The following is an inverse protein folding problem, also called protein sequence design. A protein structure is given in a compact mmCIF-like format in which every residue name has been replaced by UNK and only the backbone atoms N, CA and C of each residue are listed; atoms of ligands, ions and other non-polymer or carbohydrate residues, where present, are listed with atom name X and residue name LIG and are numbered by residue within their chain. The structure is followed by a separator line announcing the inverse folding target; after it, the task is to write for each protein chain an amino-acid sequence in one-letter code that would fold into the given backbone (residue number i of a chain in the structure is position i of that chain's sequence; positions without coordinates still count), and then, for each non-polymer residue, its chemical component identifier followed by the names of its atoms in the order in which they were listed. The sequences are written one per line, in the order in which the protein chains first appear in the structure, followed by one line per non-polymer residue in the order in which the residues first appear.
data_IF_488316944443
#
_entry.id   IF_488316944443
#
_cell.length_a   1.000
_cell.length_b   1.000
_cell.length_c   1.000
_cell.angle_alpha   90.00
_cell.angle_beta   90.00
_cell.angle_gamma   90.00
#
_symmetry.space_group_name_H-M   'P 1'
#
loop_
_entity.id
_entity.type
_entity.pdbx_description
1 polymer ?
#
# COMPACT_ATOMS: atom_id res chain seq x y z
N UNK A 1 10.80 33.85 43.33
CA UNK A 1 9.83 33.51 43.17
C UNK A 1 9.84 32.07 42.80
N UNK A 2 9.11 31.17 43.45
CA UNK A 2 10.09 29.72 44.17
C UNK A 2 10.37 29.09 43.01
N UNK A 3 11.53 28.55 42.99
CA UNK A 3 12.16 27.22 41.58
C UNK A 3 11.24 25.97 42.72
N UNK A 4 10.18 25.46 42.23
CA UNK A 4 9.84 24.34 43.08
C UNK A 4 10.59 22.86 42.27
N UNK A 5 11.45 23.27 41.45
CA UNK A 5 12.20 21.81 41.07
C UNK A 5 13.38 21.65 41.94
N UNK A 6 13.19 19.83 42.47
CA UNK A 6 14.09 19.92 43.20
C UNK A 6 15.66 19.89 43.02
N UNK A 7 16.29 20.41 44.18
CA UNK A 7 17.29 20.64 43.40
C UNK A 7 18.60 19.40 43.39
N UNK A 8 18.23 18.50 44.15
CA UNK A 8 19.24 17.04 43.53
C UNK A 8 18.87 16.65 42.51
N UNK A 9 17.58 16.82 41.10
CA UNK A 9 17.38 16.05 40.51
C UNK A 9 18.36 17.08 39.32
N UNK A 10 18.63 18.18 40.08
CA UNK A 10 19.28 19.39 38.40
C UNK A 10 20.45 19.21 38.99
N UNK A 11 21.12 18.97 40.37
CA UNK A 11 22.61 18.54 40.00
C UNK A 11 23.01 17.06 39.79
N UNK A 12 22.15 16.49 39.70
CA UNK A 12 22.94 14.93 39.06
C UNK A 12 22.26 14.60 37.74
N UNK A 13 22.05 16.09 36.81
CA UNK A 13 21.77 15.89 35.35
C UNK A 13 20.61 15.34 35.17
N UNK A 14 19.99 14.34 36.22
CA UNK A 14 18.69 13.10 35.46
C UNK A 14 17.48 14.38 35.49
N UNK A 15 17.46 14.89 34.17
CA UNK A 15 16.23 15.58 33.72
C UNK A 15 15.73 14.80 33.02
N UNK A 16 15.04 14.10 33.55
CA UNK A 16 13.31 12.77 33.06
C UNK A 16 12.73 13.74 31.91
N UNK A 17 13.19 15.08 31.69
CA UNK A 17 11.98 15.58 30.89
C UNK A 17 12.88 15.40 29.01
N UNK A 18 13.75 14.22 28.71
CA UNK A 18 14.45 14.44 27.58
C UNK A 18 13.38 12.53 26.80
N UNK A 19 13.33 11.80 27.45
CA UNK A 19 12.60 10.53 27.01
C UNK A 19 11.27 10.76 27.02
N UNK A 20 10.27 11.14 27.84
CA UNK A 20 8.77 12.08 27.72
C UNK A 20 8.52 12.67 26.91
N UNK A 21 9.33 13.64 26.61
CA UNK A 21 9.69 14.60 25.07
C UNK A 21 9.34 13.64 23.87
N UNK A 22 10.23 12.98 23.44
CA UNK A 22 10.31 12.33 22.42
C UNK A 22 9.36 10.88 22.24
N UNK A 23 8.78 10.13 23.27
CA UNK A 23 7.79 9.49 23.40
C UNK A 23 6.25 10.57 22.81
N UNK A 24 6.15 11.44 23.58
CA UNK A 24 5.02 12.00 23.80
C UNK A 24 4.85 12.97 21.74
N UNK A 25 6.25 13.51 21.28
CA UNK A 25 6.56 14.13 20.12
C UNK A 25 6.09 12.97 19.08
N UNK A 26 6.38 11.72 19.12
CA UNK A 26 6.10 10.77 18.12
C UNK A 26 5.12 10.28 17.85
N UNK A 27 4.07 10.06 19.74
CA UNK A 27 2.60 10.07 18.96
C UNK A 27 1.80 11.49 18.17
N UNK A 28 2.61 12.37 18.30
CA UNK A 28 1.84 13.68 17.54
C UNK A 28 2.00 13.40 16.15
N UNK A 29 3.06 13.23 15.58
CA UNK A 29 4.02 12.98 14.34
C UNK A 29 3.39 11.65 13.57
N UNK A 30 2.84 10.46 14.47
CA UNK A 30 1.99 9.34 14.35
C UNK A 30 0.34 10.01 14.05
N UNK A 31 0.45 10.85 14.96
CA UNK A 31 -1.44 10.83 14.81
C UNK A 31 -1.67 11.59 13.80
N UNK A 32 -0.85 12.65 13.32
CA UNK A 32 -0.56 13.66 12.01
C UNK A 32 -0.83 12.77 10.79
N UNK A 33 -0.48 12.27 10.71
CA UNK A 33 0.63 11.37 9.28
C UNK A 33 -1.27 10.28 9.36
N UNK A 34 -1.54 9.73 10.12
CA UNK A 34 -2.77 8.42 10.08
C UNK A 34 -3.95 9.89 9.85
N UNK A 35 -3.88 10.90 10.50
CA UNK A 35 -5.52 11.81 10.14
C UNK A 35 -5.14 12.50 8.53
N UNK A 36 -4.00 12.77 7.69
CA UNK A 36 -4.08 12.96 6.51
C UNK A 36 -4.25 11.65 5.81
N UNK A 37 -3.64 10.19 6.08
CA UNK A 37 -4.08 9.24 5.26
C UNK A 37 -5.59 9.27 5.58
N UNK A 38 -5.60 9.28 6.92
CA UNK A 38 -7.50 8.31 6.81
C UNK A 38 -8.44 9.35 6.37
N UNK A 39 -7.82 10.90 6.16
CA UNK A 39 -8.73 11.39 5.50
C UNK A 39 -8.90 11.30 4.06
N UNK A 40 -7.79 10.93 3.17
CA UNK A 40 -7.59 10.19 2.40
C UNK A 40 -8.13 8.91 2.08
N UNK A 41 -8.10 8.12 2.65
CA UNK A 41 -8.49 6.35 2.80
C UNK A 41 -10.33 6.83 3.02
N UNK A 42 -10.79 7.86 3.92
CA UNK A 42 -12.24 8.08 4.11
C UNK A 42 -12.88 8.99 2.59
N UNK A 43 -12.21 9.79 1.94
CA UNK A 43 -12.66 10.06 0.68
C UNK A 43 -12.63 8.96 -0.21
N UNK A 44 -11.81 8.20 -0.62
CA UNK A 44 -11.39 6.91 -1.28
C UNK A 44 -12.90 5.40 -1.26
N UNK A 45 -13.33 5.84 0.44
CA UNK A 45 -14.17 4.88 0.76
C UNK A 45 -15.28 5.74 0.03
N UNK A 46 -15.37 6.81 0.37
CA UNK A 46 -16.85 7.45 -0.27
C UNK A 46 -16.68 7.61 -1.87
N UNK A 47 -16.01 7.48 -2.30
CA UNK A 47 -16.20 7.39 -4.29
C UNK A 47 -16.54 6.49 -4.20
N UNK A 48 -15.84 5.14 -3.71
CA UNK A 48 -16.25 3.67 -3.55
C UNK A 48 -17.22 3.22 -3.61
N UNK A 49 -18.43 3.84 -2.18
CA UNK A 49 -19.49 3.48 -1.71
C UNK A 49 -20.56 3.03 -2.88
N UNK A 50 -20.50 3.61 -4.15
CA UNK A 50 -21.68 2.66 -4.91
C UNK A 50 -20.57 1.99 -5.41
N UNK A 51 -19.78 1.63 -5.80
CA UNK A 51 -18.84 1.18 -6.98
C UNK A 51 -18.82 -0.42 -6.97
N UNK A 52 -19.15 -0.85 -8.22
CA UNK A 52 -18.94 -2.44 -8.12
C UNK A 52 -17.90 -3.03 -7.95
N UNK A 53 -18.03 -4.58 -7.48
CA UNK A 53 -16.49 -5.10 -7.03
C UNK A 53 -15.95 -5.04 -7.91
N UNK A 54 -15.46 -4.74 -9.35
CA UNK A 54 -14.76 -4.55 -10.49
C UNK A 54 -14.11 -3.31 -10.21
N UNK A 55 -14.84 -2.77 -10.13
CA UNK A 55 -14.04 -0.88 -9.95
C UNK A 55 -13.76 -0.63 -8.36
N UNK A 56 -13.59 -1.36 -7.57
CA UNK A 56 -13.12 -1.37 -6.05
C UNK A 56 -11.83 -2.01 -6.33
N UNK A 57 -11.49 -3.35 -7.14
CA UNK A 57 -10.77 -3.86 -7.43
C UNK A 57 -9.93 -3.21 -8.70
N UNK A 58 -10.10 -2.59 -9.35
CA UNK A 58 -8.92 -1.78 -10.30
C UNK A 58 -8.53 -0.82 -9.44
N UNK A 59 -9.51 0.31 -8.38
CA UNK A 59 -8.77 1.62 -7.90
C UNK A 59 -8.12 0.59 -6.89
N UNK A 60 -7.86 -0.02 -5.91
CA UNK A 60 -7.19 -0.69 -4.98
C UNK A 60 -5.77 -1.25 -5.76
N UNK A 61 -5.80 -2.14 -6.77
CA UNK A 61 -5.05 -2.62 -7.54
C UNK A 61 -3.98 -1.39 -8.47
N UNK A 62 -4.55 0.23 -8.38
CA UNK A 62 -3.54 1.06 -8.98
C UNK A 62 -2.11 0.89 -7.83
N UNK A 63 -1.10 0.39 -8.30
CA UNK A 63 0.19 0.67 -7.48
C UNK A 63 0.28 2.34 -6.43
N UNK A 64 -0.27 2.94 -6.53
CA UNK A 64 -0.54 4.34 -5.76
C UNK A 64 -1.41 4.07 -4.25
N UNK A 65 -2.32 3.47 -4.88
CA UNK A 65 -3.31 3.38 -4.07
C UNK A 65 -2.93 1.73 -3.32
N UNK A 66 -2.55 1.33 -3.58
CA UNK A 66 -1.58 -0.06 -3.06
C UNK A 66 -0.52 0.45 -1.74
N UNK A 67 0.56 1.20 -2.00
CA UNK A 67 1.37 2.14 -1.30
C UNK A 67 0.57 2.60 -0.29
N UNK A 68 0.01 4.12 -0.86
CA UNK A 68 -1.04 4.60 0.06
C UNK A 68 -1.58 3.81 1.46
N UNK A 69 -2.69 2.75 1.04
CA UNK A 69 -3.18 1.82 1.94
C UNK A 69 -1.90 0.85 2.81
N UNK A 70 -0.89 0.49 2.28
CA UNK A 70 0.35 -0.53 3.10
C UNK A 70 0.72 0.84 4.14
N UNK A 71 0.86 2.03 3.65
CA UNK A 71 1.57 3.03 4.56
C UNK A 71 0.02 3.20 5.65
N UNK A 72 -0.59 3.44 5.50
CA UNK A 72 -1.79 3.36 6.28
C UNK A 72 -1.53 2.36 7.28
N UNK A 73 -1.99 1.84 6.82
CA UNK A 73 -1.64 0.11 7.65
C UNK A 73 -0.70 -0.06 8.56
N UNK A 74 0.89 0.34 7.93
CA UNK A 74 1.60 0.66 8.82
C UNK A 74 1.46 1.33 10.03
N UNK A 75 1.52 2.84 9.82
CA UNK A 75 0.95 3.46 10.63
C UNK A 75 0.25 3.71 11.63
N UNK A 76 -0.82 3.11 11.18
CA UNK A 76 -1.98 2.77 12.18
C UNK A 76 -1.50 1.53 13.08
N UNK A 77 -0.73 0.58 12.76
CA UNK A 77 -0.32 0.04 13.38
C UNK A 77 0.69 0.35 14.35
N UNK A 78 2.05 1.21 14.16
CA UNK A 78 2.79 2.08 14.83
C UNK A 78 2.32 3.13 15.80
N UNK A 79 0.99 3.84 15.21
CA UNK A 79 0.48 4.69 16.45
C UNK A 79 -0.47 3.50 17.47
N UNK A 80 -0.95 3.16 17.41
CA UNK A 80 -1.77 1.76 18.40
C UNK A 80 -0.59 1.37 19.42
N UNK A 81 0.71 0.89 19.03
CA UNK A 81 1.62 0.46 19.35
C UNK A 81 2.08 1.62 20.50
N UNK A 82 2.37 2.83 20.21
CA UNK A 82 2.76 3.83 21.04
C UNK A 82 1.65 4.60 22.26
N UNK A 83 0.39 3.90 21.55
CA UNK A 83 -0.76 4.80 22.33
C UNK A 83 -0.87 3.53 23.24
N UNK A 84 -1.33 2.04 22.83
CA UNK A 84 -0.91 1.33 24.00
C UNK A 84 -0.10 1.27 24.89
N UNK A 85 1.32 1.73 24.57
CA UNK A 85 2.43 1.80 25.88
C UNK A 85 2.43 2.72 27.14
N UNK A 86 1.50 4.17 26.96
CA UNK A 86 1.05 4.95 27.50
C UNK A 86 0.21 4.43 28.72
N UNK A 87 -1.23 3.61 27.57
CA UNK A 87 -2.27 2.98 28.86
C UNK A 87 -1.53 2.08 29.33
N UNK A 88 -0.82 1.25 29.17
CA UNK A 88 -0.15 0.12 30.15
C UNK A 88 0.62 0.55 30.92
N UNK A 89 1.39 1.42 30.83
CA UNK A 89 2.76 2.67 32.15
C UNK A 89 1.55 3.04 32.54
N UNK A 90 0.75 4.05 32.75
CA UNK A 90 -0.38 4.88 33.10
C UNK A 90 -1.18 3.25 33.92
N UNK A 91 -1.62 2.08 33.61
CA UNK A 91 -3.03 1.51 34.72
C UNK A 91 -2.22 -0.01 34.80
N UNK A 92 -1.33 -0.17 34.31
CA UNK A 92 -0.43 -1.67 34.59
C UNK A 92 1.14 -1.60 35.61
N UNK A 93 0.33 -1.01 37.08
CA UNK A 93 1.82 -0.93 38.32
C UNK A 93 2.62 -2.36 38.07
N UNK A 94 2.20 -3.71 38.23
CA UNK A 94 2.73 -4.36 37.49
C UNK A 94 3.47 -4.83 36.12
N UNK A 95 4.72 -4.36 36.58
CA UNK A 95 6.04 -4.41 35.60
C UNK A 95 5.82 -5.46 34.51
N UNK A 96 5.97 -6.84 34.69
CA UNK A 96 6.14 -8.00 34.07
C UNK A 96 4.89 -8.09 33.21
N UNK A 97 4.09 -7.90 33.38
CA UNK A 97 2.56 -7.87 32.62
C UNK A 97 2.37 -6.74 31.50
N UNK A 98 3.59 -6.10 31.96
CA UNK A 98 2.96 -4.65 30.63
C UNK A 98 3.84 -4.95 29.65
N UNK A 99 4.86 -5.82 29.99
CA UNK A 99 6.16 -6.01 29.03
C UNK A 99 5.63 -7.32 27.86
N UNK A 100 5.37 -8.22 28.64
CA UNK A 100 4.38 -9.14 28.18
C UNK A 100 3.12 -8.67 27.07
N UNK A 101 2.32 -7.80 27.41
CA UNK A 101 1.24 -7.44 26.22
C UNK A 101 1.83 -6.78 25.22
N UNK A 102 2.80 -6.15 25.49
CA UNK A 102 3.66 -4.78 24.50
C UNK A 102 5.11 -5.84 23.79
N UNK A 103 4.74 -7.32 24.15
CA UNK A 103 5.86 -8.39 23.11
C UNK A 103 4.79 -8.97 22.52
N UNK A 104 3.62 -9.65 23.42
CA UNK A 104 2.08 -10.00 22.43
C UNK A 104 2.03 -9.12 21.13
N UNK A 105 1.76 -8.03 21.22
CA UNK A 105 1.26 -7.09 20.37
C UNK A 105 2.25 -6.90 19.01
N UNK A 106 3.25 -7.07 19.38
CA UNK A 106 4.75 -6.98 18.16
C UNK A 106 4.46 -7.87 17.77
N UNK A 107 3.93 -9.32 18.22
CA UNK A 107 4.34 -10.68 17.56
C UNK A 107 3.35 -10.67 16.62
N UNK A 108 2.11 -10.36 17.37
CA UNK A 108 1.05 -10.36 16.36
C UNK A 108 0.99 -9.43 15.53
N UNK A 109 1.40 -8.38 15.40
CA UNK A 109 1.47 -7.36 14.11
C UNK A 109 2.72 -8.00 12.72
N UNK A 110 4.16 -8.52 13.82
CA UNK A 110 4.62 -9.16 12.76
C UNK A 110 4.23 -10.86 12.35
N UNK A 111 3.74 -11.36 12.52
CA UNK A 111 3.19 -12.30 12.12
C UNK A 111 2.32 -12.68 10.54
N UNK A 112 1.54 -11.09 11.01
CA UNK A 112 0.55 -10.82 10.29
C UNK A 112 1.43 -10.08 8.73
N UNK A 113 2.22 -9.27 9.15
CA UNK A 113 3.09 -9.10 7.89
C UNK A 113 3.89 -10.53 7.41
N UNK A 114 4.68 -11.35 7.65
CA UNK A 114 5.15 -12.54 7.20
C UNK A 114 4.33 -13.25 6.60
N UNK A 115 3.32 -13.70 7.10
CA UNK A 115 2.41 -14.10 6.56
C UNK A 115 1.88 -13.19 4.85
N UNK A 116 1.65 -12.23 4.78
CA UNK A 116 1.50 -11.83 3.40
C UNK A 116 2.60 -11.90 2.60
N UNK A 117 3.67 -11.52 2.62
CA UNK A 117 4.80 -11.65 1.98
C UNK A 117 4.57 -12.69 0.75
N UNK A 118 4.41 -14.28 1.63
CA UNK A 118 4.07 -15.31 1.05
C UNK A 118 3.36 -15.93 0.12
N UNK A 119 1.90 -14.91 0.20
CA UNK A 119 0.83 -15.21 -0.68
C UNK A 119 1.17 -13.97 -1.41
N UNK A 120 1.92 -13.27 -1.46
CA UNK A 120 2.14 -11.98 -2.77
C UNK A 120 3.50 -12.93 -3.75
N UNK A 121 4.59 -13.63 -3.23
CA UNK A 121 5.16 -14.23 -4.22
C UNK A 121 4.68 -15.54 -4.55
N UNK A 122 3.53 -16.13 -4.22
CA UNK A 122 3.14 -17.15 -4.92
C UNK A 122 1.96 -16.56 -6.10
N UNK A 123 1.47 -15.35 -6.30
CA UNK A 123 0.81 -14.71 -6.90
C UNK A 123 1.26 -14.09 -8.03
N UNK A 124 2.64 -13.11 -7.67
CA UNK A 124 3.62 -12.57 -8.68
C UNK A 124 4.97 -13.93 -9.46
N UNK A 125 4.47 -14.68 -9.38
CA UNK A 125 4.80 -16.02 -10.04
C UNK A 125 4.23 -16.10 -11.80
N UNK A 126 2.93 -15.52 -11.44
CA UNK A 126 2.03 -15.95 -12.77
C UNK A 126 2.38 -14.34 -13.48
N UNK A 127 2.73 -13.02 -12.96
CA UNK A 127 3.19 -12.30 -13.94
C UNK A 127 4.23 -12.48 -15.14
N UNK A 128 3.32 -12.63 -15.82
CA UNK A 128 4.29 -12.90 -17.40
C UNK A 128 5.27 -11.89 -17.64
N UNK A 129 6.55 -12.29 -17.93
CA UNK A 129 7.78 -11.15 -18.42
C UNK A 129 7.16 -10.09 -19.11
N UNK A 130 7.28 -9.19 -18.60
CA UNK A 130 6.63 -7.81 -19.47
C UNK A 130 7.71 -8.38 -20.98
N UNK A 131 7.19 -8.89 -21.84
CA UNK A 131 7.23 -8.40 -23.43
C UNK A 131 7.34 -7.29 -23.86
N UNK A 132 8.61 -6.67 -23.34
CA UNK A 132 8.42 -5.37 -24.70
C UNK A 132 8.47 -6.10 -26.02
N UNK A 133 7.05 -5.01 -26.73
CA UNK A 133 6.41 -5.02 -27.86
C UNK A 133 7.74 -4.35 -28.34
N UNK A 134 8.86 -5.24 -29.15
CA UNK A 134 9.96 -4.62 -29.80
C UNK A 134 8.84 -4.72 -31.62
N UNK A 135 9.21 -3.86 -31.70
CA UNK A 135 9.04 -3.05 -33.12
C UNK A 135 9.89 -3.81 -33.78
N UNK A 136 8.78 -4.61 -34.78
CA UNK A 136 9.57 -5.36 -35.84
C UNK A 136 8.87 -4.24 -37.20
N UNK A 137 9.62 -3.39 -37.84
CA UNK A 137 9.66 -2.78 -38.59
C UNK A 137 10.23 -3.36 -39.76
N UNK A 138 9.86 -4.13 -40.72
CA UNK A 138 10.46 -4.67 -41.82
C UNK A 138 8.79 -5.18 -42.74
N UNK A 139 9.38 -4.24 -43.43
CA UNK A 139 8.98 -3.86 -44.97
C UNK A 139 9.82 -3.29 -45.97
N UNK A 140 10.78 -3.61 -45.88
CA UNK A 140 11.89 -3.79 -46.94
C UNK A 140 11.15 -4.62 -47.90
N UNK A 141 11.04 -4.30 -49.09
CA UNK A 141 11.42 -4.03 -50.43
C UNK A 141 11.54 -5.15 -51.01
N UNK A 142 10.74 -5.99 -51.49
CA UNK A 142 11.23 -7.28 -52.62
C UNK A 142 10.08 -6.80 -53.87
N UNK A 143 11.53 -6.58 -54.73
CA UNK A 143 10.68 -6.41 -56.36
C UNK A 143 9.46 -6.29 -56.86
N UNK A 144 10.34 -5.42 -57.43
CA UNK A 144 9.04 -5.13 -58.80
C UNK A 144 8.89 -6.57 -59.96
N UNK A 145 7.76 -6.50 -59.55
CA UNK A 145 7.98 -7.46 -61.44
C UNK A 145 6.59 -6.68 -62.12
N UNK A 146 6.29 -6.03 -63.26
CA UNK A 146 5.01 -5.22 -63.52
C UNK A 146 4.56 -6.17 -64.43
N UNK A 147 3.26 -5.79 -64.93
CA UNK A 147 1.84 -6.52 -65.24
C UNK A 147 1.60 -7.23 -66.83
N UNK A 148 1.49 -8.20 -66.98
CA UNK A 148 0.85 -8.97 -68.35
C UNK A 148 -0.13 -9.48 -68.19
N UNK A 149 -1.35 -9.25 -68.64
CA UNK A 149 -2.05 -9.31 -69.84
C UNK A 149 -3.12 -10.73 -68.85
N UNK A 150 -4.33 -10.59 -68.56
CA UNK A 150 -5.44 -11.92 -69.59
C UNK A 150 -6.78 -11.18 -69.50
N UNK A 151 -7.45 -10.48 -70.89
CA UNK A 151 -8.52 -10.25 -71.30
C UNK A 151 -9.46 -11.50 -71.58
N UNK A 152 -10.61 -11.41 -71.52
CA UNK A 152 -11.86 -12.58 -72.48
C UNK A 152 -12.11 -13.25 -71.12
N UNK A 153 -13.79 -12.86 -70.36
CA UNK A 153 -14.87 -12.85 -71.28
C UNK A 153 -15.93 -13.43 -70.26
N UNK A 154 -17.85 -12.34 -70.65
CA UNK A 154 -18.56 -12.99 -69.63
C UNK A 154 -19.39 -13.83 -70.28
N UNK A 155 -20.43 -14.74 -69.82
CA UNK A 155 -21.00 -15.87 -70.04
C UNK A 155 -22.19 -16.14 -68.95
N UNK A 156 -23.20 -15.53 -68.99
CA UNK A 156 -24.50 -15.65 -68.56
C UNK A 156 -24.49 -17.46 -68.62
N UNK A 157 -25.30 -17.44 -66.88
CA UNK A 157 -26.37 -18.42 -67.28
C UNK A 157 -27.33 -18.49 -66.03
N UNK A 158 -28.53 -18.19 -65.32
CA UNK A 158 -29.26 -18.68 -64.80
C UNK A 158 -29.99 -20.03 -65.31
N UNK A 159 -30.81 -20.62 -64.25
CA UNK A 159 -32.16 -20.57 -63.36
C UNK A 159 -32.29 -21.35 -62.31
N UNK A 160 -34.06 -21.71 -61.83
CA UNK A 160 -34.97 -20.76 -61.13
C UNK A 160 -34.59 -21.40 -59.76
N UNK A 161 -35.19 -20.74 -59.23
CA UNK A 161 -36.82 -21.11 -57.91
C UNK A 161 -37.31 -22.45 -57.54
N UNK A 162 -37.20 -22.93 -56.78
CA UNK A 162 -38.19 -23.41 -55.63
C UNK A 162 -38.65 -22.68 -54.48
#
# INVERSE_FOLDING_TARGET
MNDLRNPLQRARGLGSAKEGVNHWWRQRITALALFFLGLWFMALVLLLLHGDYTSVHATLADPLNAVLMLVFIIALFWHMQLGLQVVIEDYVHTRWLGVVLQIAVRFYAVGRAAGGARRAAHRFGTLRPWKATRSSNTSSMSSWSAPVDRVCAPRLAWPPRV
#
